data_IF_313841184436
#
_entry.id   IF_313841184436
#
_cell.length_a   1.000
_cell.length_b   1.000
_cell.length_c   1.000
_cell.angle_alpha   90.00
_cell.angle_beta   90.00
_cell.angle_gamma   90.00
#
_symmetry.space_group_name_H-M   'P 1'
#
loop_
_entity.id
_entity.type
_entity.pdbx_description
1 polymer ?
#
# COMPACT_ATOMS: atom_id res chain seq x y z
N UNK A 1 -17.01 33.87 -1.27
CA UNK A 1 -16.55 33.37 -2.64
C UNK A 1 -16.27 32.22 -2.53
N UNK A 2 -16.99 31.40 -3.90
CA UNK A 2 -17.52 30.42 -3.59
C UNK A 2 -16.79 29.11 -4.11
N UNK A 3 -16.09 28.47 -3.35
CA UNK A 3 -15.14 27.44 -3.22
C UNK A 3 -15.69 26.16 -4.33
N UNK A 4 -17.39 26.01 -3.97
CA UNK A 4 -18.24 25.46 -4.94
C UNK A 4 -18.11 26.20 -6.71
N UNK A 5 -18.16 26.58 -6.81
CA UNK A 5 -18.52 27.64 -8.02
C UNK A 5 -16.92 27.68 -8.92
N UNK A 6 -15.60 27.74 -7.92
CA UNK A 6 -14.88 27.95 -8.27
C UNK A 6 -14.31 26.55 -8.89
N UNK A 7 -14.41 25.85 -7.70
CA UNK A 7 -14.67 24.07 -8.26
C UNK A 7 -15.56 23.56 -9.53
N UNK A 8 -16.18 23.51 -9.46
CA UNK A 8 -17.51 23.39 -10.65
C UNK A 8 -17.23 24.48 -11.93
N UNK A 9 -16.50 25.41 -12.00
CA UNK A 9 -15.68 26.14 -13.44
C UNK A 9 -14.65 25.69 -13.85
N UNK A 10 -13.87 25.27 -12.97
CA UNK A 10 -12.57 24.77 -13.14
C UNK A 10 -12.34 23.55 -13.37
N UNK A 11 -13.33 22.52 -13.20
CA UNK A 11 -13.03 21.02 -13.23
C UNK A 11 -14.22 20.66 -13.60
N UNK A 12 -15.67 20.62 -13.11
CA UNK A 12 -17.14 20.28 -13.76
C UNK A 12 -17.39 20.65 -14.87
N UNK A 13 -17.31 21.84 -15.22
CA UNK A 13 -17.74 22.77 -16.78
C UNK A 13 -17.27 22.46 -17.64
N UNK A 14 -16.48 21.57 -17.91
CA UNK A 14 -15.91 21.14 -19.35
C UNK A 14 -15.65 19.56 -19.49
N UNK A 15 -16.53 18.65 -20.26
CA UNK A 15 -16.45 17.60 -20.11
C UNK A 15 -15.07 16.80 -20.84
N UNK A 16 -14.10 17.62 -21.02
CA UNK A 16 -13.04 17.30 -21.16
C UNK A 16 -11.90 17.29 -19.88
N UNK A 17 -12.13 18.68 -18.90
CA UNK A 17 -11.18 19.05 -18.32
C UNK A 17 -11.83 18.00 -16.40
N UNK A 18 -13.31 17.58 -16.60
CA UNK A 18 -14.16 16.75 -16.47
C UNK A 18 -13.29 15.40 -16.02
N UNK A 19 -12.81 14.69 -17.38
CA UNK A 19 -12.29 13.48 -17.93
C UNK A 19 -10.91 13.41 -17.35
N UNK A 20 -10.33 14.14 -17.22
CA UNK A 20 -8.83 14.72 -16.80
C UNK A 20 -8.64 14.07 -15.74
N UNK A 21 -9.63 15.09 -14.59
CA UNK A 21 -9.79 14.73 -13.19
C UNK A 21 -10.42 13.52 -12.96
N UNK A 22 -11.05 13.24 -13.56
CA UNK A 22 -11.22 11.65 -13.18
C UNK A 22 -10.46 10.75 -13.15
N UNK A 23 -9.68 10.42 -14.13
CA UNK A 23 -8.45 9.67 -14.35
C UNK A 23 -7.55 9.91 -13.03
N UNK A 24 -7.27 10.82 -13.52
CA UNK A 24 -6.30 11.35 -12.44
C UNK A 24 -6.50 11.17 -10.89
N UNK A 25 -8.19 11.49 -10.34
CA UNK A 25 -8.62 11.24 -9.09
C UNK A 25 -8.94 9.44 -9.12
N UNK A 26 -8.80 8.55 -10.05
CA UNK A 26 -8.74 7.29 -9.92
C UNK A 26 -7.51 6.62 -9.78
N UNK A 27 -6.06 7.69 -10.30
CA UNK A 27 -5.24 7.12 -10.33
C UNK A 27 -4.71 6.93 -8.76
N UNK A 28 -5.01 8.41 -8.18
CA UNK A 28 -4.48 8.66 -6.85
C UNK A 28 -5.48 7.59 -5.34
N UNK A 29 -6.52 7.37 -5.96
CA UNK A 29 -7.80 7.07 -5.21
C UNK A 29 -7.23 5.37 -5.40
N UNK A 30 -6.72 4.89 -6.08
CA UNK A 30 -6.37 3.18 -5.89
C UNK A 30 -5.04 3.07 -5.37
N UNK A 31 -3.90 3.64 -5.21
CA UNK A 31 -2.94 3.94 -3.94
C UNK A 31 -3.16 4.41 -3.15
N UNK A 32 -4.32 5.37 -2.67
CA UNK A 32 -4.67 5.91 -1.57
C UNK A 32 -5.74 4.72 -0.91
N UNK A 33 -6.64 3.96 -1.17
CA UNK A 33 -7.77 3.43 -0.71
C UNK A 33 -6.66 2.31 -0.52
N UNK A 34 -5.77 1.41 -1.44
CA UNK A 34 -4.94 0.47 -1.34
C UNK A 34 -4.23 0.48 0.11
N UNK A 35 -3.55 1.32 0.42
CA UNK A 35 -2.93 1.35 1.84
C UNK A 35 -3.44 1.76 2.94
N UNK A 36 -4.64 2.45 2.87
CA UNK A 36 -5.52 2.82 3.43
C UNK A 36 -6.83 1.95 4.20
N UNK A 37 -6.61 0.63 3.27
CA UNK A 37 -7.78 -0.43 3.49
C UNK A 37 -6.59 -1.32 4.01
N UNK A 38 -5.60 -1.38 3.42
CA UNK A 38 -4.62 -2.68 4.37
C UNK A 38 -4.36 -2.17 5.50
N UNK A 39 -4.19 -0.61 6.12
CA UNK A 39 -3.95 -0.42 7.50
C UNK A 39 -5.41 0.05 8.23
N UNK A 40 -6.25 -0.27 7.87
CA UNK A 40 -7.84 -0.19 8.04
C UNK A 40 -8.17 -1.50 8.23
N UNK A 41 -7.83 -2.16 7.91
CA UNK A 41 -7.98 -4.09 7.81
C UNK A 41 -6.70 -4.79 9.37
N UNK A 42 -5.80 -4.04 8.70
CA UNK A 42 -4.74 -4.53 10.14
C UNK A 42 -4.52 -3.88 11.46
N UNK A 43 -5.56 -2.54 11.76
CA UNK A 43 -5.54 -1.98 12.50
C UNK A 43 -7.33 -2.85 13.16
N UNK A 44 -8.17 -3.50 12.42
CA UNK A 44 -9.13 -3.62 12.72
C UNK A 44 -8.69 -5.47 13.24
N UNK A 45 -8.11 -5.95 12.42
CA UNK A 45 -7.86 -7.43 12.47
C UNK A 45 -6.23 -7.41 12.72
N UNK A 46 -5.88 -6.91 13.75
CA UNK A 46 -4.19 -6.94 14.35
C UNK A 46 -3.69 -8.51 14.83
N UNK A 47 -4.68 -9.10 15.74
CA UNK A 47 -4.43 -10.32 16.14
C UNK A 47 -5.01 -11.74 15.07
N UNK A 48 -5.43 -11.27 13.95
CA UNK A 48 -5.00 -12.77 12.59
C UNK A 48 -4.45 -12.50 11.75
N UNK A 49 -3.67 -11.08 11.19
CA UNK A 49 -2.83 -10.33 10.35
C UNK A 49 -1.18 -11.09 11.16
N UNK A 50 -1.32 -11.01 12.23
CA UNK A 50 0.12 -11.87 12.82
C UNK A 50 0.52 -13.34 12.56
N UNK A 51 -0.84 -13.52 11.92
CA UNK A 51 -0.54 -15.29 12.11
C UNK A 51 -0.44 -15.64 10.61
N UNK A 52 -1.04 -15.08 9.81
CA UNK A 52 -0.07 -15.14 8.36
C UNK A 52 1.13 -14.88 8.03
N UNK A 53 2.45 -13.91 8.59
CA UNK A 53 3.37 -13.44 8.74
C UNK A 53 4.37 -14.42 8.75
N UNK A 54 3.77 -15.82 9.60
CA UNK A 54 4.41 -16.54 10.42
C UNK A 54 5.94 -17.47 8.82
N UNK A 55 4.92 -17.46 8.02
CA UNK A 55 5.82 -17.34 6.29
C UNK A 55 6.51 -16.93 6.33
N UNK A 56 6.74 -15.96 6.25
CA UNK A 56 7.48 -14.61 5.80
C UNK A 56 8.63 -14.74 6.59
N UNK A 57 8.84 -14.63 7.92
CA UNK A 57 9.51 -14.85 9.11
C UNK A 57 10.70 -15.58 9.07
N UNK A 58 9.52 -17.22 8.85
CA UNK A 58 10.39 -18.61 8.87
C UNK A 58 11.48 -18.36 7.52
N UNK A 59 10.82 -17.78 6.53
CA UNK A 59 11.51 -17.74 5.37
C UNK A 59 13.13 -16.79 5.58
N UNK A 60 12.65 -15.78 6.09
CA UNK A 60 14.39 -15.55 6.84
C UNK A 60 14.97 -15.90 7.99
N UNK A 61 14.39 -16.67 8.92
CA UNK A 61 15.34 -17.53 10.11
C UNK A 61 15.82 -18.46 8.90
N UNK A 62 15.31 -19.16 8.03
CA UNK A 62 15.95 -20.04 7.67
C UNK A 62 17.13 -19.96 6.50
N UNK A 63 16.81 -18.77 5.67
CA UNK A 63 18.14 -17.78 5.22
C UNK A 63 19.44 -17.49 5.94
N UNK A 64 18.62 -17.01 7.41
CA UNK A 64 19.97 -16.75 8.31
C UNK A 64 20.99 -18.20 8.60
N UNK A 65 19.62 -18.94 9.18
CA UNK A 65 20.62 -20.28 9.41
C UNK A 65 21.26 -20.68 8.18
N UNK A 66 21.15 -20.73 7.03
CA UNK A 66 21.92 -20.99 6.21
C UNK A 66 22.74 -20.39 5.83
N UNK A 67 22.85 -18.95 6.14
CA UNK A 67 24.11 -17.72 6.16
C UNK A 67 25.24 -18.13 6.95
N UNK A 68 24.78 -18.71 8.64
CA UNK A 68 25.81 -19.03 9.52
C UNK A 68 25.99 -20.12 9.10
N UNK A 69 25.48 -21.23 8.52
CA UNK A 69 26.03 -22.43 8.56
C UNK A 69 27.17 -22.61 7.30
N UNK A 70 27.25 -21.84 6.09
CA UNK A 70 27.71 -21.32 5.04
C UNK A 70 29.48 -20.50 5.90
N UNK A 71 29.55 -19.68 6.77
CA UNK A 71 29.85 -18.99 7.27
C UNK A 71 30.86 -19.93 8.74
N UNK A 72 30.39 -20.58 9.09
CA UNK A 72 30.77 -21.41 10.09
C UNK A 72 31.83 -22.45 9.20
N UNK A 73 31.18 -23.29 8.40
CA UNK A 73 32.56 -24.12 7.84
C UNK A 73 33.38 -23.39 6.65
N UNK A 74 33.44 -21.85 6.64
CA UNK A 74 34.45 -21.25 6.53
C UNK A 74 35.02 -21.31 7.15
N UNK A 75 35.50 -20.92 8.32
CA UNK A 75 35.99 -21.06 9.22
C UNK A 75 36.67 -22.00 9.63
N UNK A 76 36.43 -23.32 9.48
CA UNK A 76 36.77 -24.32 10.47
C UNK A 76 37.84 -25.32 9.14
#
# INVERSE_FOLDING_TARGET
MAFGTTLYNLVLKRTSTFMVVVVGATFFFERGVDVAAEKFWDSHNARCNHDLDFGSTLQQQLKLQTALDVTYWSTH
#
